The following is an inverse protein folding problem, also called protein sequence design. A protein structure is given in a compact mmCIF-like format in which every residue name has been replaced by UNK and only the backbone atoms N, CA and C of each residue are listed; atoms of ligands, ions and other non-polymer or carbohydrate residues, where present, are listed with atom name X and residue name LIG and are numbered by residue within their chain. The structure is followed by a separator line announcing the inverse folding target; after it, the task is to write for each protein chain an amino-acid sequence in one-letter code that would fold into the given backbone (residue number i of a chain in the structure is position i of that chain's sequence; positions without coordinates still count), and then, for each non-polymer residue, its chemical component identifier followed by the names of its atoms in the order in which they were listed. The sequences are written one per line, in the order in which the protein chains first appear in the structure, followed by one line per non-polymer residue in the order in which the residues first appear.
data_IF_089345423536
#
_entry.id   IF_089345423536
#
_cell.length_a   1.000
_cell.length_b   1.000
_cell.length_c   1.000
_cell.angle_alpha   90.00
_cell.angle_beta   90.00
_cell.angle_gamma   90.00
#
_symmetry.space_group_name_H-M   'P 1'
#
loop_
_entity.id
_entity.type
_entity.pdbx_description
1 polymer ?
#
# COMPACT_ATOMS: atom_id res chain seq x y z
N UNK A 1 1.65 -7.81 -19.74
CA UNK A 1 2.37 -6.45 -19.81
C UNK A 1 1.82 -5.26 -19.83
N UNK A 2 0.94 -4.79 -20.40
CA UNK A 2 0.04 -4.14 -19.40
C UNK A 2 -0.57 -4.15 -18.09
N UNK A 3 -0.93 -5.86 -17.55
CA UNK A 3 -1.55 -5.49 -16.00
C UNK A 3 -0.41 -5.62 -15.28
N UNK A 4 0.88 -6.16 -15.35
CA UNK A 4 2.07 -6.19 -14.89
C UNK A 4 2.39 -4.56 -14.68
N UNK A 5 2.28 -3.73 -15.47
CA UNK A 5 2.56 -1.69 -15.74
C UNK A 5 1.60 -1.29 -14.62
N UNK A 6 0.42 -1.49 -14.72
CA UNK A 6 -0.33 -1.08 -13.71
C UNK A 6 -0.65 -1.72 -12.38
N UNK A 7 0.15 -2.75 -11.98
CA UNK A 7 0.57 -3.21 -10.54
C UNK A 7 1.89 -2.98 -10.26
N UNK A 8 2.49 -2.55 -11.04
CA UNK A 8 4.13 -1.64 -10.08
C UNK A 8 3.25 -0.41 -10.02
N UNK A 9 2.58 0.53 -11.09
CA UNK A 9 1.92 1.92 -10.52
C UNK A 9 1.20 1.56 -9.78
N UNK A 10 0.28 0.22 -9.22
CA UNK A 10 -0.67 0.57 -8.09
C UNK A 10 -0.10 0.31 -7.05
N UNK A 11 1.32 -0.42 -6.90
CA UNK A 11 2.22 -0.90 -5.41
C UNK A 11 2.72 0.52 -5.15
N UNK A 12 3.37 1.22 -6.43
CA UNK A 12 4.17 2.70 -6.29
C UNK A 12 3.37 3.71 -5.54
N UNK A 13 2.36 3.87 -5.93
CA UNK A 13 0.73 4.63 -5.48
C UNK A 13 1.04 4.91 -4.03
N UNK A 14 0.99 3.55 -3.29
CA UNK A 14 0.87 2.99 -1.77
C UNK A 14 1.82 4.47 -1.22
N UNK A 15 2.66 4.91 -1.69
CA UNK A 15 3.85 6.00 -1.04
C UNK A 15 3.17 7.12 -0.57
N UNK A 16 3.02 8.00 -1.66
CA UNK A 16 2.38 9.48 -1.73
C UNK A 16 0.86 8.84 -1.22
N UNK A 17 0.21 7.88 -0.90
CA UNK A 17 -0.62 7.44 -0.64
C UNK A 17 -0.83 7.16 0.96
N UNK A 18 -0.05 7.24 1.31
CA UNK A 18 0.29 6.09 2.51
C UNK A 18 -0.56 7.07 3.83
N UNK A 19 -0.67 8.38 4.12
CA UNK A 19 -1.31 8.73 5.23
C UNK A 19 -2.62 9.47 4.96
N UNK A 20 -3.20 9.07 3.88
CA UNK A 20 -4.60 8.72 3.47
C UNK A 20 -5.52 7.26 3.94
N UNK A 21 -4.32 6.38 3.34
CA UNK A 21 -4.76 5.09 3.51
C UNK A 21 -4.54 5.17 5.49
N UNK A 22 -3.24 5.44 6.21
CA UNK A 22 -3.35 5.16 7.81
C UNK A 22 -4.10 5.71 8.09
N UNK A 23 -4.96 6.73 8.05
CA UNK A 23 -6.21 7.77 8.56
C UNK A 23 -7.29 6.51 8.20
N UNK A 24 -7.58 6.17 7.10
CA UNK A 24 -8.48 5.12 6.93
C UNK A 24 -8.94 4.15 7.67
N UNK A 25 -7.89 3.26 7.81
CA UNK A 25 -7.23 2.20 8.57
C UNK A 25 -6.85 2.27 9.79
N UNK A 26 -6.93 3.64 10.53
CA UNK A 26 -7.04 3.60 12.36
C UNK A 26 -7.55 4.54 12.84
N UNK A 27 -8.05 5.63 11.97
CA UNK A 27 -8.84 6.49 12.38
C UNK A 27 -10.78 6.15 12.54
N UNK A 28 -10.81 4.93 11.85
CA UNK A 28 -12.35 4.79 11.52
C UNK A 28 -12.93 5.12 10.50
N UNK A 29 -12.61 5.64 9.84
CA UNK A 29 -12.94 6.29 8.60
C UNK A 29 -13.34 5.33 7.76
N UNK A 30 -14.66 5.25 6.74
CA UNK A 30 -14.83 4.29 5.78
C UNK A 30 -14.54 4.73 4.76
N UNK A 31 -13.42 4.02 4.17
CA UNK A 31 -13.03 4.21 2.57
C UNK A 31 -12.43 3.34 2.06
N UNK A 32 -12.24 4.09 0.84
CA UNK A 32 -12.33 2.89 -0.47
C UNK A 32 -10.54 2.60 -0.81
N UNK A 33 -9.66 3.74 0.12
CA UNK A 33 -8.12 3.15 -0.11
C UNK A 33 -8.13 1.83 0.52
N UNK A 34 -8.48 1.86 2.12
CA UNK A 34 -8.64 0.82 2.25
C UNK A 34 -8.80 -0.22 1.89
N UNK A 35 -10.02 -0.60 1.01
CA UNK A 35 -10.36 -1.45 -0.19
C UNK A 35 -10.05 -1.66 -1.12
N UNK A 36 -8.93 -0.95 -1.56
CA UNK A 36 -7.89 -1.16 -2.75
C UNK A 36 -7.02 -1.56 -2.40
N UNK A 37 -6.50 -1.04 -1.13
CA UNK A 37 -5.40 -1.88 -1.33
C UNK A 37 -4.89 -3.05 -0.25
N UNK A 38 -6.70 -3.52 0.01
CA UNK A 38 -6.59 -5.10 0.99
C UNK A 38 -5.76 -5.86 -0.13
N UNK A 39 -5.33 -6.38 -1.42
CA UNK A 39 -4.71 -6.85 -1.86
C UNK A 39 -3.44 -6.89 -1.71
N UNK A 40 -2.49 -5.68 -1.53
CA UNK A 40 -1.51 -5.49 -1.31
C UNK A 40 -1.21 -5.88 0.22
N UNK A 41 -1.93 -5.20 1.15
CA UNK A 41 -2.18 -5.51 2.28
C UNK A 41 -1.43 -7.04 2.36
N UNK A 42 -2.52 -8.10 1.67
CA UNK A 42 -2.54 -9.31 1.58
C UNK A 42 -1.03 -9.82 1.83
N UNK A 43 -0.77 -9.26 0.59
CA UNK A 43 0.84 -9.86 -0.10
C UNK A 43 1.88 -9.56 0.86
N UNK A 44 2.01 -8.48 1.87
CA UNK A 44 2.65 -8.42 2.43
C UNK A 44 2.43 -9.22 3.89
N UNK A 45 1.16 -9.39 4.11
CA UNK A 45 0.81 -10.59 5.09
C UNK A 45 1.67 -11.76 4.77
N UNK A 46 1.11 -12.39 3.47
CA UNK A 46 1.68 -13.69 3.45
C UNK A 46 3.60 -13.81 2.93
N UNK A 47 4.14 -12.81 3.01
CA UNK A 47 5.36 -12.74 2.19
C UNK A 47 6.42 -11.37 3.29
N UNK A 48 7.48 -11.95 4.19
CA UNK A 48 8.14 -10.81 4.98
C UNK A 48 9.47 -10.20 3.94
N UNK A 49 9.42 -10.59 3.04
CA UNK A 49 10.11 -9.79 1.72
C UNK A 49 9.44 -8.88 0.90
N UNK A 50 8.14 -8.94 0.68
CA UNK A 50 7.07 -8.01 0.37
C UNK A 50 6.93 -7.03 1.35
N UNK A 51 6.73 -7.45 2.65
CA UNK A 51 6.48 -6.47 3.53
C UNK A 51 7.75 -5.23 3.29
N UNK A 52 8.68 -6.16 3.78
CA UNK A 52 9.80 -5.28 4.17
C UNK A 52 10.58 -4.28 3.02
N UNK A 53 10.21 -4.57 1.73
CA UNK A 53 10.76 -3.96 1.07
C UNK A 53 9.51 -2.95 0.62
N UNK A 54 8.15 -3.10 0.81
CA UNK A 54 6.78 -1.68 0.83
C UNK A 54 7.32 -1.20 2.29
N UNK A 55 7.51 -1.15 3.33
CA UNK A 55 7.57 -0.68 4.39
C UNK A 55 8.96 0.60 4.31
N UNK A 56 10.00 0.00 3.45
CA UNK A 56 10.95 0.60 3.42
C UNK A 56 10.80 1.30 2.07
N UNK A 57 10.08 1.34 1.09
CA UNK A 57 9.59 2.42 0.12
C UNK A 57 8.94 3.47 0.88
N UNK A 58 7.31 2.89 1.34
CA UNK A 58 7.00 4.27 2.27
C UNK A 58 7.87 4.94 3.36
N UNK A 59 8.52 4.44 4.10
CA UNK A 59 9.84 5.15 4.40
C UNK A 59 10.22 6.60 3.85
N UNK A 60 10.08 6.18 2.48
CA UNK A 60 10.95 7.61 1.74
C UNK A 60 9.89 8.67 1.81
N UNK A 61 8.24 8.42 1.74
CA UNK A 61 7.42 9.22 2.17
C UNK A 61 7.24 10.16 3.33
N UNK A 62 7.09 9.27 4.10
CA UNK A 62 7.05 9.31 5.70
C UNK A 62 7.60 10.40 6.62
N UNK A 63 8.76 10.18 5.98
CA UNK A 63 10.52 10.99 6.60
C UNK A 63 10.26 12.48 6.32
#
# INVERSE_FOLDING_TARGET
MLLAMFAIVYVLAIGPLYWQWYAEAHMGEPGWLLLLYAPLETACENSELVNDWVDSYIELWVT
#
